data_IF_270452209120
#
_entry.id   IF_270452209120
#
_cell.length_a   1.000
_cell.length_b   1.000
_cell.length_c   1.000
_cell.angle_alpha   90.00
_cell.angle_beta   90.00
_cell.angle_gamma   90.00
#
_symmetry.space_group_name_H-M   'P 1'
#
loop_
_entity.id
_entity.type
_entity.pdbx_description
1 polymer ?
#
# COMPACT_ATOMS: atom_id res chain seq x y z
N UNK A 1 -5.25 -22.70 -10.84
CA UNK A 1 -6.54 -21.68 -10.30
C UNK A 1 -6.03 -20.77 -9.97
N UNK A 2 -6.55 -18.96 -9.62
CA UNK A 2 -6.54 -18.45 -9.41
C UNK A 2 -7.24 -17.52 -8.73
N UNK A 3 -7.38 -16.35 -7.37
CA UNK A 3 -8.13 -15.81 -7.46
C UNK A 3 -7.54 -14.40 -7.24
N UNK A 4 -8.42 -12.95 -6.87
CA UNK A 4 -7.54 -11.97 -6.36
C UNK A 4 -8.68 -11.35 -5.17
N UNK A 5 -7.88 -11.61 -3.89
CA UNK A 5 -7.93 -10.47 -3.06
C UNK A 5 -8.24 -8.50 -3.02
N UNK A 6 -9.12 -8.21 -2.12
CA UNK A 6 -9.57 -6.75 -2.62
C UNK A 6 -9.68 -6.10 -0.88
N UNK A 7 -9.07 -5.19 -0.51
CA UNK A 7 -8.93 -5.06 0.94
C UNK A 7 -8.40 -3.51 1.03
N UNK A 8 -8.72 -3.02 2.38
CA UNK A 8 -8.40 -1.87 2.85
C UNK A 8 -6.72 -2.40 4.02
N UNK A 9 -5.79 -1.81 3.17
CA UNK A 9 -5.02 -1.98 4.02
C UNK A 9 -4.32 -0.56 5.22
N UNK A 10 -4.74 -1.17 6.53
CA UNK A 10 -4.41 0.33 7.66
C UNK A 10 -3.32 0.15 7.71
N UNK A 11 -1.84 1.41 7.80
CA UNK A 11 -0.93 1.11 8.31
C UNK A 11 -0.81 2.87 9.12
N UNK A 12 -0.46 2.40 10.44
CA UNK A 12 -0.34 2.79 11.56
C UNK A 12 0.72 3.26 11.79
N UNK A 13 1.68 4.61 12.18
CA UNK A 13 3.23 4.99 12.60
C UNK A 13 2.44 5.69 13.80
N UNK A 14 3.53 5.52 14.92
CA UNK A 14 3.21 6.41 15.91
C UNK A 14 5.02 6.80 16.21
N UNK A 15 4.44 7.95 16.73
CA UNK A 15 5.73 8.90 17.54
C UNK A 15 6.92 9.54 16.19
N UNK A 16 6.05 9.33 14.54
CA UNK A 16 6.83 9.77 13.93
C UNK A 16 7.70 11.12 13.67
N UNK A 17 8.78 11.39 13.87
CA UNK A 17 9.37 12.87 13.97
C UNK A 17 10.46 13.21 12.79
N UNK A 18 10.01 12.80 11.64
CA UNK A 18 10.58 13.19 10.36
C UNK A 18 9.62 14.08 9.36
N UNK A 19 10.18 14.00 8.24
CA UNK A 19 9.30 15.10 7.26
C UNK A 19 7.99 14.09 6.50
N UNK A 20 6.80 14.12 6.68
CA UNK A 20 5.92 13.46 6.66
C UNK A 20 6.34 12.95 5.03
N UNK A 21 7.13 14.33 4.13
CA UNK A 21 7.06 13.51 2.82
C UNK A 21 7.81 12.64 2.56
N UNK A 22 9.41 12.22 3.28
CA UNK A 22 9.64 11.51 2.87
C UNK A 22 9.33 10.11 3.74
N UNK A 23 8.04 10.05 3.89
CA UNK A 23 7.62 8.52 4.47
C UNK A 23 6.10 8.39 3.45
N UNK A 24 6.00 9.24 2.48
CA UNK A 24 4.83 9.11 1.69
C UNK A 24 5.07 8.86 0.29
N UNK A 25 6.65 9.20 -0.14
CA UNK A 25 7.23 9.25 -1.11
C UNK A 25 7.41 7.76 -1.81
N UNK A 26 7.97 6.82 -0.63
CA UNK A 26 8.06 5.54 -1.44
C UNK A 26 6.49 4.89 -1.23
N UNK A 27 5.59 5.26 -0.47
CA UNK A 27 4.50 4.39 -0.43
C UNK A 27 3.71 5.26 -1.42
N UNK A 28 3.84 5.94 -2.52
CA UNK A 28 3.64 7.01 -3.36
C UNK A 28 4.23 5.82 -4.57
N UNK A 29 5.71 5.45 -4.56
CA UNK A 29 6.17 4.81 -5.52
C UNK A 29 5.83 3.61 -5.13
N UNK A 30 5.59 2.64 -4.97
CA UNK A 30 5.37 1.49 -4.04
C UNK A 30 4.04 0.91 -4.97
N UNK A 31 2.71 1.96 -4.53
CA UNK A 31 1.71 1.80 -5.43
C UNK A 31 1.50 2.32 -7.03
N UNK A 32 2.64 3.13 -7.48
CA UNK A 32 3.12 3.14 -8.42
C UNK A 32 3.22 1.96 -9.57
N UNK A 33 3.95 1.31 -8.96
CA UNK A 33 4.39 -0.37 -9.43
C UNK A 33 3.16 -1.18 -8.96
N UNK A 34 2.31 -1.28 -7.90
CA UNK A 34 1.68 -2.67 -7.57
C UNK A 34 0.30 -2.24 -7.75
N UNK A 35 -0.40 -1.15 -7.58
CA UNK A 35 -1.64 -0.73 -8.40
C UNK A 35 -1.44 0.36 -9.73
N UNK A 36 -1.12 0.07 -10.71
CA UNK A 36 -1.03 0.59 -11.84
C UNK A 36 -2.10 1.34 -12.52
N UNK A 37 -3.58 0.03 -12.23
CA UNK A 37 -4.67 0.68 -12.96
C UNK A 37 -5.17 1.70 -12.37
N UNK A 38 -4.88 1.58 -10.77
CA UNK A 38 -5.87 2.32 -10.09
C UNK A 38 -5.03 3.88 -9.90
N UNK A 39 -3.74 3.86 -9.43
CA UNK A 39 -2.80 5.15 -9.84
C UNK A 39 -3.49 6.08 -11.25
N UNK A 40 -3.67 5.29 -12.14
CA UNK A 40 -3.63 6.36 -13.59
C UNK A 40 -4.91 6.68 -14.15
N UNK A 41 -6.29 6.15 -12.73
CA UNK A 41 -7.06 6.43 -13.05
C UNK A 41 -7.67 7.67 -12.43
N UNK A 42 -8.24 8.73 -12.73
CA UNK A 42 -8.62 9.74 -12.08
C UNK A 42 -9.43 9.37 -10.76
N UNK A 43 -10.75 8.67 -11.26
CA UNK A 43 -11.76 8.42 -10.08
C UNK A 43 -11.14 7.23 -9.14
N UNK A 44 -10.32 6.33 -9.25
CA UNK A 44 -9.71 5.27 -8.11
C UNK A 44 -8.45 5.86 -7.71
N UNK A 45 -7.63 6.91 -8.20
CA UNK A 45 -6.42 7.58 -7.51
C UNK A 45 -6.76 7.99 -6.29
N UNK A 46 -7.82 8.87 -6.26
CA UNK A 46 -8.63 9.34 -5.00
C UNK A 46 -8.64 8.23 -4.00
N UNK A 47 -9.45 7.47 -4.42
CA UNK A 47 -9.90 6.46 -3.16
C UNK A 47 -8.57 5.26 -3.04
N UNK A 48 -7.68 5.38 -3.51
CA UNK A 48 -6.39 4.36 -3.15
C UNK A 48 -5.65 4.49 -2.28
N UNK A 49 -5.22 6.03 -2.17
CA UNK A 49 -4.35 6.04 -0.80
C UNK A 49 -5.45 7.60 -0.19
N UNK A 50 -5.86 7.47 1.10
CA UNK A 50 -5.62 8.43 2.45
C UNK A 50 -5.38 8.64 3.43
N UNK A 51 -4.16 9.91 4.07
CA UNK A 51 -4.00 9.77 5.56
C UNK A 51 -4.74 10.53 6.08
N UNK A 52 -4.65 10.24 7.18
CA UNK A 52 -4.68 11.26 8.91
C UNK A 52 -3.95 11.42 9.39
N UNK A 53 -3.23 12.25 10.32
CA UNK A 53 -2.45 13.05 10.73
C UNK A 53 -2.84 13.46 12.17
N UNK A 54 -2.05 12.50 12.91
CA UNK A 54 -2.34 13.18 14.25
C UNK A 54 -1.31 13.57 15.09
N UNK A 55 -1.24 15.34 15.24
CA UNK A 55 -0.47 16.16 15.86
C UNK A 55 -0.09 16.13 17.24
N UNK A 56 1.09 15.66 17.82
CA UNK A 56 1.07 14.64 18.90
C UNK A 56 2.25 16.42 20.07
N UNK A 57 3.10 17.01 19.00
CA UNK A 57 4.15 17.60 19.75
C UNK A 57 4.25 18.45 18.25
N UNK A 58 5.39 19.54 18.55
CA UNK A 58 5.90 20.28 17.74
C UNK A 58 6.50 19.91 15.83
N UNK A 59 7.44 18.45 16.57
CA UNK A 59 8.21 17.84 15.99
C UNK A 59 7.37 16.46 15.73
N UNK A 60 6.38 15.61 16.21
CA UNK A 60 6.08 14.28 16.50
C UNK A 60 4.74 14.35 16.30
N UNK A 61 4.31 13.52 14.92
CA UNK A 61 2.60 12.89 15.11
C UNK A 61 2.70 11.49 14.81
N UNK A 62 1.58 10.74 14.95
CA UNK A 62 0.68 9.63 14.38
C UNK A 62 0.43 9.88 13.47
N UNK A 63 0.66 8.85 12.04
CA UNK A 63 0.27 8.83 10.83
C UNK A 63 -0.81 7.61 10.75
N UNK A 64 -2.11 8.02 10.57
CA UNK A 64 -2.72 6.47 9.91
C UNK A 64 -3.03 6.45 8.12
N UNK A 65 -2.73 5.67 7.81
CA UNK A 65 -2.98 5.92 6.03
C UNK A 65 -4.01 4.62 6.16
N UNK A 66 -4.87 4.67 4.65
CA UNK A 66 -5.19 3.90 4.45
C UNK A 66 -5.31 3.82 2.43
N UNK A 67 -5.21 2.28 2.32
CA UNK A 67 -4.24 2.11 1.26
C UNK A 67 -5.67 0.90 0.78
N UNK A 68 -6.56 1.45 -0.49
CA UNK A 68 -7.13 0.54 -1.35
C UNK A 68 -6.16 -1.14 -2.33
N UNK A 69 -6.07 -2.06 -1.74
CA UNK A 69 -5.13 -3.29 -2.45
C UNK A 69 -6.32 -3.80 -3.08
N UNK A 70 -5.48 -4.34 -4.45
CA UNK A 70 -5.70 -5.67 -4.79
C UNK A 70 -4.11 -6.53 -5.55
N UNK A 71 -4.72 -8.22 -4.53
CA UNK A 71 -3.49 -9.12 -4.46
C UNK A 71 -4.09 -10.21 -5.22
N UNK A 72 -3.61 -10.53 -6.04
CA UNK A 72 -3.76 -11.62 -7.21
C UNK A 72 -2.88 -13.10 -6.88
N UNK A 73 -3.27 -14.23 -6.26
CA UNK A 73 -3.15 -15.60 -6.42
C UNK A 73 -2.91 -16.46 -7.40
N UNK A 74 -1.74 -16.83 -7.73
CA UNK A 74 -1.64 -17.72 -9.31
C UNK A 74 -1.37 -19.30 -8.10
N UNK A 75 -1.95 -20.32 -8.38
CA UNK A 75 -2.07 -21.58 -7.83
C UNK A 75 -1.41 -22.02 -8.99
N UNK A 76 -0.19 -22.86 -8.67
CA UNK A 76 0.42 -24.00 -9.96
C UNK A 76 0.47 -25.06 -9.20
N UNK A 77 -0.37 -25.91 -10.29
CA UNK A 77 -0.05 -27.48 -9.88
C UNK A 77 1.19 -27.94 -10.42
N UNK A 78 2.27 -27.40 -9.71
CA UNK A 78 3.81 -28.15 -10.90
C UNK A 78 4.22 -29.52 -9.28
N UNK A 79 3.51 -30.53 -9.90
CA UNK A 79 4.48 -31.69 -9.30
C UNK A 79 6.01 -31.34 -9.66
N UNK A 80 7.12 -30.81 -8.97
CA UNK A 80 8.42 -30.78 -9.07
C UNK A 80 9.10 -32.46 -9.06
N UNK A 81 8.92 -32.35 -10.82
CA UNK A 81 10.60 -33.30 -11.77
C UNK A 81 11.58 -32.42 -11.00
N UNK A 82 12.50 -33.64 -9.89
CA UNK A 82 13.22 -33.44 -9.67
C UNK A 82 14.43 -33.57 -10.88
N UNK A 83 14.60 -32.26 -11.30
CA UNK A 83 16.14 -32.54 -12.28
C UNK A 83 17.72 -32.40 -11.38
N UNK A 84 18.45 -32.80 -11.85
CA UNK A 84 19.56 -33.29 -10.77
C UNK A 84 20.54 -32.57 -10.83
#
# INVERSE_FOLDING_TARGET
MSWEYRYTLNVVIEDFSGDQNLLMAPVLLWLSTSQPDAINNPDLREKLFTFEVDILRNDVCDISMNLQLTERVLVSTGRQRIER
#
